data_IF_190893516667
#
_entry.id   IF_190893516667
#
_cell.length_a   1.000
_cell.length_b   1.000
_cell.length_c   1.000
_cell.angle_alpha   90.00
_cell.angle_beta   90.00
_cell.angle_gamma   90.00
#
_symmetry.space_group_name_H-M   'P 1'
#
loop_
_entity.id
_entity.type
_entity.pdbx_description
1 polymer ?
#
# COMPACT_ATOMS: atom_id res chain seq x y z
N UNK A 1 -9.38 7.50 4.59
CA UNK A 1 -8.55 7.79 3.29
C UNK A 1 -9.16 6.97 2.03
N UNK A 2 -9.23 5.67 1.86
CA UNK A 2 -9.95 5.12 0.97
C UNK A 2 -11.04 5.81 -0.11
N UNK A 3 -12.24 5.92 1.07
CA UNK A 3 -13.14 6.51 0.20
C UNK A 3 -13.28 8.37 -0.43
N UNK A 4 -11.87 9.04 0.22
CA UNK A 4 -11.42 10.24 -0.33
C UNK A 4 -10.35 9.83 -1.13
N UNK A 5 -9.73 8.95 -0.81
CA UNK A 5 -8.61 8.55 -2.50
C UNK A 5 -9.56 8.34 -3.92
N UNK A 6 -10.48 7.15 -3.79
CA UNK A 6 -10.89 6.95 -4.68
C UNK A 6 -11.88 8.08 -5.58
N UNK A 7 -12.26 9.23 -5.14
CA UNK A 7 -12.37 10.52 -5.50
C UNK A 7 -11.23 11.11 -6.16
N UNK A 8 -10.12 11.29 -5.42
CA UNK A 8 -8.95 11.75 -6.16
C UNK A 8 -8.52 11.03 -6.92
N UNK A 9 -8.52 9.51 -7.35
CA UNK A 9 -7.96 8.76 -8.02
C UNK A 9 -8.50 8.49 -9.35
N UNK A 10 -9.67 9.10 -9.14
CA UNK A 10 -10.79 9.20 -10.62
C UNK A 10 -10.80 10.26 -11.19
N UNK A 11 -10.49 11.74 -10.01
CA UNK A 11 -10.22 12.94 -10.82
C UNK A 11 -9.33 12.88 -11.55
N UNK A 12 -7.86 12.64 -10.99
CA UNK A 12 -6.41 12.40 -11.54
C UNK A 12 -6.54 11.16 -13.17
N UNK A 13 -7.26 10.57 -13.13
CA UNK A 13 -7.32 9.54 -14.16
C UNK A 13 -8.23 10.11 -15.19
N UNK A 14 -8.79 11.15 -14.68
CA UNK A 14 -9.57 12.06 -16.25
C UNK A 14 -8.77 13.22 -16.29
N UNK A 15 -8.10 13.92 -15.59
CA UNK A 15 -7.46 14.81 -16.20
C UNK A 15 -5.87 13.98 -16.24
N UNK A 16 -5.49 13.18 -16.32
CA UNK A 16 -3.96 12.89 -17.27
C UNK A 16 -4.00 11.58 -18.07
N UNK A 17 -5.75 11.49 -18.38
CA UNK A 17 -5.71 10.85 -19.69
C UNK A 17 -5.51 9.36 -18.80
N UNK A 18 -4.90 9.02 -17.91
CA UNK A 18 -5.20 7.50 -17.32
C UNK A 18 -6.23 6.40 -17.51
N UNK A 19 -6.12 5.73 -18.60
CA UNK A 19 -7.46 4.56 -19.03
C UNK A 19 -7.97 3.85 -17.32
N UNK A 20 -9.36 4.27 -17.64
CA UNK A 20 -9.90 3.61 -16.20
C UNK A 20 -11.25 3.63 -16.38
N UNK A 21 -11.83 2.35 -16.14
CA UNK A 21 -13.65 2.02 -16.00
C UNK A 21 -14.01 1.38 -14.50
N UNK A 22 -15.62 2.47 -14.48
CA UNK A 22 -16.09 2.41 -13.85
C UNK A 22 -17.39 1.42 -14.47
N UNK A 23 -16.92 0.00 -13.98
CA UNK A 23 -17.44 -1.27 -13.88
C UNK A 23 -18.64 -2.39 -12.66
N UNK A 24 -18.24 -1.73 -11.92
CA UNK A 24 -19.25 -1.60 -11.09
C UNK A 24 -18.70 -2.69 -9.93
N UNK A 25 -19.31 -3.24 -8.86
CA UNK A 25 -19.32 -4.46 -8.06
C UNK A 25 -20.39 -5.52 -8.10
N UNK A 26 -20.63 -6.25 -7.90
CA UNK A 26 -21.81 -7.31 -6.83
C UNK A 26 -20.60 -7.53 -6.05
N UNK A 27 -20.75 -7.21 -4.24
CA UNK A 27 -20.98 -8.32 -3.50
C UNK A 27 -22.40 -9.21 -2.95
N UNK A 28 -21.50 -10.81 -2.90
CA UNK A 28 -22.58 -11.63 -3.28
C UNK A 28 -22.77 -12.66 -2.05
N UNK A 29 -23.63 -12.67 -1.53
CA UNK A 29 -24.52 -13.21 -0.92
C UNK A 29 -24.43 -15.02 -1.71
N UNK A 30 -24.14 -15.99 -1.28
CA UNK A 30 -24.09 -17.13 -1.65
C UNK A 30 -25.42 -18.14 -1.00
N UNK A 31 -25.87 -17.88 -0.29
CA UNK A 31 -27.10 -18.54 0.69
C UNK A 31 -28.07 -17.59 0.92
N UNK A 32 -29.08 -17.73 1.92
CA UNK A 32 -30.12 -16.82 2.39
C UNK A 32 -29.59 -16.67 3.62
N UNK A 33 -28.68 -17.39 4.97
CA UNK A 33 -27.88 -17.23 5.56
C UNK A 33 -27.10 -15.90 5.76
N UNK A 34 -26.92 -15.48 4.15
CA UNK A 34 -25.92 -14.34 4.20
C UNK A 34 -26.47 -12.86 4.11
N UNK A 35 -27.67 -13.06 3.61
CA UNK A 35 -28.49 -12.07 3.35
C UNK A 35 -28.75 -10.70 4.68
N UNK A 36 -28.59 -11.39 6.10
CA UNK A 36 -28.60 -10.18 6.94
C UNK A 36 -26.96 -9.45 6.85
N UNK A 37 -26.27 -10.14 6.50
CA UNK A 37 -24.69 -9.80 6.57
C UNK A 37 -24.64 -8.57 5.67
N UNK A 38 -25.32 -8.85 4.75
CA UNK A 38 -25.26 -7.80 3.68
C UNK A 38 -25.77 -6.72 3.85
N UNK A 39 -26.79 -6.79 4.43
CA UNK A 39 -28.04 -5.38 5.20
C UNK A 39 -26.81 -4.96 5.93
N UNK A 40 -26.06 -5.31 7.25
CA UNK A 40 -25.38 -5.03 7.95
C UNK A 40 -24.29 -4.47 7.36
N UNK A 41 -23.35 -5.32 6.21
CA UNK A 41 -22.68 -4.60 5.55
C UNK A 41 -22.46 -3.27 4.82
N UNK A 42 -23.98 -2.99 4.02
CA UNK A 42 -24.57 -1.90 3.89
C UNK A 42 -24.60 -0.60 4.75
N UNK A 43 -24.71 -0.78 5.20
CA UNK A 43 -25.64 0.04 7.06
C UNK A 43 -23.85 0.57 6.99
N UNK A 44 -23.16 -0.18 7.81
CA UNK A 44 -21.57 -0.39 8.15
C UNK A 44 -20.64 0.70 7.34
N UNK A 45 -21.16 0.32 5.35
CA UNK A 45 -20.35 1.11 4.77
C UNK A 45 -20.94 2.82 4.73
N UNK A 46 -22.38 2.74 4.98
CA UNK A 46 -22.89 3.96 4.60
C UNK A 46 -21.99 5.16 6.18
N UNK A 47 -22.02 4.13 7.39
CA UNK A 47 -21.46 5.22 8.57
C UNK A 47 -19.95 5.65 7.71
N UNK A 48 -19.15 4.73 6.83
CA UNK A 48 -18.06 5.04 6.56
C UNK A 48 -18.18 6.23 5.27
N UNK A 49 -19.19 7.02 4.74
CA UNK A 49 -19.46 7.79 3.85
C UNK A 49 -19.57 7.08 2.50
N UNK A 50 -20.05 5.56 2.03
CA UNK A 50 -20.57 4.62 0.89
C UNK A 50 -22.06 4.31 1.30
N UNK A 51 -22.76 5.34 0.68
CA UNK A 51 -24.30 5.27 1.13
C UNK A 51 -24.57 5.08 -0.66
N UNK A 52 -23.81 5.19 -1.07
CA UNK A 52 -24.86 4.23 -2.63
C UNK A 52 -24.36 3.13 -3.57
N UNK A 53 -24.52 2.11 -2.20
CA UNK A 53 -25.30 0.11 -2.06
C UNK A 53 -25.84 0.31 -2.28
N UNK A 54 -26.25 -0.71 -3.14
CA UNK A 54 -28.00 -0.86 -3.73
C UNK A 54 -28.10 -2.14 -3.14
N UNK A 55 -29.11 -3.06 -2.46
CA UNK A 55 -29.65 -4.13 -2.09
C UNK A 55 -30.57 -4.79 -3.30
N UNK A 56 -30.12 -5.65 -3.67
CA UNK A 56 -30.92 -6.61 -4.63
C UNK A 56 -30.88 -8.02 -4.45
N UNK A 57 -31.87 -8.45 -4.62
CA UNK A 57 -32.50 -10.05 -4.62
C UNK A 57 -31.59 -10.90 -5.39
N UNK A 58 -31.68 -11.87 -5.74
CA UNK A 58 -30.81 -12.71 -6.51
C UNK A 58 -31.51 -12.61 -8.32
N UNK A 59 -32.72 -12.94 -8.22
CA UNK A 59 -33.40 -12.71 -9.40
C UNK A 59 -32.95 -11.14 -10.29
N UNK A 60 -32.69 -10.36 -9.43
CA UNK A 60 -32.68 -8.83 -10.22
C UNK A 60 -30.98 -9.02 -10.50
N UNK A 61 -30.09 -9.54 -9.58
CA UNK A 61 -28.58 -9.74 -9.97
C UNK A 61 -28.01 -10.90 -11.26
N UNK A 62 -29.29 -11.56 -11.39
CA UNK A 62 -29.73 -12.63 -12.43
C UNK A 62 -29.63 -11.85 -13.84
N UNK A 63 -31.06 -10.81 -13.52
CA UNK A 63 -30.73 -10.13 -14.76
C UNK A 63 -29.63 -9.01 -15.53
N UNK A 64 -28.54 -8.79 -14.32
CA UNK A 64 -27.63 -7.66 -14.07
C UNK A 64 -26.38 -8.89 -14.60
N UNK A 65 -26.11 -10.32 -14.40
CA UNK A 65 -25.07 -11.38 -14.58
C UNK A 65 -25.82 -12.41 -14.86
N UNK A 66 -26.38 -13.15 -16.26
CA UNK A 66 -26.81 -14.37 -16.42
C UNK A 66 -26.46 -15.50 -15.49
N UNK A 67 -24.94 -15.59 -15.61
CA UNK A 67 -23.99 -16.70 -15.18
C UNK A 67 -23.79 -16.73 -13.56
N UNK A 68 -24.67 -15.72 -12.78
CA UNK A 68 -24.55 -15.60 -11.17
C UNK A 68 -25.03 -16.31 -10.76
N UNK A 69 -24.83 -16.99 -9.83
CA UNK A 69 -25.83 -17.51 -8.89
C UNK A 69 -25.24 -16.89 -7.11
N UNK A 70 -26.84 -16.21 -6.87
CA UNK A 70 -26.62 -15.62 -5.81
C UNK A 70 -28.67 -15.99 -5.24
N UNK A 71 -28.31 -15.73 -3.58
CA UNK A 71 -29.35 -15.52 -2.80
C UNK A 71 -29.68 -13.89 -3.02
N UNK A 72 -28.75 -12.80 -2.62
CA UNK A 72 -28.83 -11.85 -3.32
C UNK A 72 -27.56 -11.39 -3.35
N UNK A 73 -27.22 -9.49 -3.92
CA UNK A 73 -26.14 -8.77 -3.84
C UNK A 73 -26.62 -7.42 -3.24
N UNK A 74 -25.01 -7.08 -2.77
CA UNK A 74 -25.27 -5.44 -2.82
C UNK A 74 -24.61 -5.50 -4.08
N UNK A 75 -24.88 -4.09 -4.79
CA UNK A 75 -24.31 -3.40 -5.86
C UNK A 75 -23.80 -2.36 -5.42
N UNK A 76 -22.52 -2.28 -5.86
CA UNK A 76 -21.53 -0.92 -5.66
C UNK A 76 -20.85 -0.29 -6.87
N UNK A 77 -21.79 0.61 -7.28
CA UNK A 77 -21.84 1.29 -8.81
C UNK A 77 -20.26 1.84 -8.96
N UNK A 78 -20.09 2.73 -7.43
CA UNK A 78 -18.75 3.67 -7.79
C UNK A 78 -17.48 2.71 -7.91
N UNK A 79 -17.57 1.62 -8.01
CA UNK A 79 -16.36 0.73 -8.25
C UNK A 79 -15.86 0.38 -9.50
N UNK A 80 -14.70 0.37 -9.60
CA UNK A 80 -13.76 0.27 -10.71
C UNK A 80 -12.79 0.03 -11.20
N UNK A 81 -12.18 0.02 -12.03
CA UNK A 81 -10.60 -0.61 -12.53
C UNK A 81 -9.78 0.27 -13.03
N UNK A 82 -8.45 0.64 -12.75
CA UNK A 82 -7.67 1.57 -13.85
C UNK A 82 -6.56 0.64 -14.21
N UNK A 83 -5.87 0.98 -15.55
CA UNK A 83 -4.24 0.79 -15.50
C UNK A 83 -3.53 1.36 -14.58
N UNK A 84 -2.98 0.42 -13.73
CA UNK A 84 -2.18 1.07 -12.88
C UNK A 84 -0.70 1.25 -13.07
N UNK A 85 -0.45 0.97 -14.38
CA UNK A 85 1.04 1.31 -14.89
C UNK A 85 1.55 2.42 -15.96
N UNK A 86 -0.01 2.54 -16.12
CA UNK A 86 -0.13 3.88 -16.48
C UNK A 86 -0.62 4.82 -15.77
N UNK A 87 -1.28 5.09 -14.76
CA UNK A 87 -1.24 5.66 -13.53
C UNK A 87 0.21 5.71 -12.94
N UNK A 88 0.98 4.73 -12.72
CA UNK A 88 2.35 5.05 -12.27
C UNK A 88 2.90 6.40 -13.27
N UNK A 89 2.94 5.54 -14.70
CA UNK A 89 3.78 6.46 -15.62
C UNK A 89 3.30 8.13 -15.31
N UNK A 90 1.86 8.88 -15.41
CA UNK A 90 1.57 10.05 -15.01
C UNK A 90 1.70 10.31 -14.07
N UNK A 91 1.39 9.70 -13.10
CA UNK A 91 2.05 10.20 -11.87
C UNK A 91 4.12 10.76 -11.65
N UNK A 92 4.85 9.86 -12.17
CA UNK A 92 6.44 10.04 -12.53
C UNK A 92 6.03 11.12 -13.28
N UNK A 93 5.28 11.60 -14.64
CA UNK A 93 5.64 12.63 -15.44
C UNK A 93 5.22 13.68 -14.93
N UNK A 94 4.26 13.74 -13.75
CA UNK A 94 3.93 14.82 -13.01
C UNK A 94 4.73 15.26 -12.32
N UNK A 95 5.18 14.44 -11.73
CA UNK A 95 6.37 14.78 -10.85
C UNK A 95 7.69 15.53 -11.32
N UNK A 96 8.31 14.52 -12.13
CA UNK A 96 9.18 15.43 -13.34
C UNK A 96 8.63 16.74 -13.97
N UNK A 97 7.66 16.93 -14.36
CA UNK A 97 7.55 18.28 -14.77
C UNK A 97 7.89 19.17 -13.40
N UNK A 98 7.60 18.70 -12.12
CA UNK A 98 7.41 19.45 -10.86
C UNK A 98 9.06 19.78 -10.51
N UNK A 99 10.03 18.79 -11.30
CA UNK A 99 11.58 19.43 -11.16
C UNK A 99 11.57 17.88 -10.23
N UNK A 100 10.84 17.15 -9.84
CA UNK A 100 11.63 15.32 -9.35
C UNK A 100 12.40 14.81 -10.30
N UNK A 101 13.09 14.28 -9.41
CA UNK A 101 14.30 13.30 -10.11
C UNK A 101 14.02 11.44 -9.88
N UNK A 102 14.01 10.77 -10.87
CA UNK A 102 13.91 9.51 -10.68
C UNK A 102 15.14 8.70 -10.76
N UNK A 103 15.89 8.15 -9.60
CA UNK A 103 17.37 7.56 -9.35
C UNK A 103 17.06 5.90 -9.44
N UNK A 104 16.94 5.21 -10.48
CA UNK A 104 16.92 3.69 -10.72
C UNK A 104 18.06 3.11 -10.58
N UNK A 105 18.50 2.08 -10.23
CA UNK A 105 19.02 0.84 -9.77
C UNK A 105 20.05 1.72 -8.47
N UNK A 106 19.33 2.70 -7.77
CA UNK A 106 19.57 3.39 -6.62
C UNK A 106 19.07 2.50 -5.50
N UNK A 107 19.49 2.41 -4.70
CA UNK A 107 19.27 1.24 -3.16
C UNK A 107 19.64 2.15 -2.09
N UNK A 108 18.89 2.35 -0.97
CA UNK A 108 19.16 3.07 0.52
C UNK A 108 19.89 1.58 0.78
N UNK A 109 21.09 2.17 1.39
CA UNK A 109 21.65 1.16 2.66
C UNK A 109 21.59 1.51 3.69
N UNK A 110 21.19 2.38 4.05
CA UNK A 110 21.22 3.41 5.74
C UNK A 110 21.23 4.96 4.96
N UNK A 111 21.17 5.43 6.77
CA UNK A 111 21.56 6.61 6.77
C UNK A 111 21.36 7.21 8.35
N UNK A 112 21.11 8.16 8.44
CA UNK A 112 21.65 9.26 10.03
C UNK A 112 21.55 10.61 9.69
N UNK A 113 21.59 11.16 11.18
CA UNK A 113 21.01 12.98 10.99
C UNK A 113 22.23 12.99 10.91
N UNK A 114 22.56 14.20 9.75
CA UNK A 114 23.60 15.05 10.03
C UNK A 114 23.89 15.75 11.10
N UNK A 115 24.91 15.27 11.66
CA UNK A 115 25.35 16.19 13.02
C UNK A 115 25.91 17.77 12.72
N UNK A 116 25.76 18.25 11.72
CA UNK A 116 26.68 19.49 11.73
C UNK A 116 25.20 20.92 10.77
N UNK A 117 25.32 22.45 11.69
CA UNK A 117 25.80 22.40 12.97
C UNK A 117 25.56 23.30 14.09
N UNK A 118 25.97 22.91 15.43
CA UNK A 118 25.73 24.08 16.15
C UNK A 118 25.71 25.79 15.80
N UNK A 119 24.78 26.55 15.43
CA UNK A 119 25.47 27.80 14.85
C UNK A 119 26.46 28.00 16.29
N UNK A 120 27.99 28.19 15.73
CA UNK A 120 29.08 29.36 16.56
C UNK A 120 28.24 30.40 16.80
N UNK A 121 27.75 30.29 18.11
CA UNK A 121 27.71 31.67 18.48
C UNK A 121 29.04 32.74 18.62
N UNK A 122 28.92 33.85 17.50
CA UNK A 122 29.74 35.05 17.20
C UNK A 122 30.18 35.55 18.63
N UNK A 123 31.17 35.53 19.08
CA UNK A 123 31.96 36.41 20.53
C UNK A 123 30.48 37.49 20.73
N UNK A 124 30.19 37.35 22.34
CA UNK A 124 29.70 38.73 23.18
C UNK A 124 30.29 38.69 24.37
N UNK A 125 31.49 39.53 24.27
CA UNK A 125 32.21 39.86 25.83
C UNK A 125 32.07 39.44 26.73
N UNK A 126 32.36 39.36 27.75
CA UNK A 126 32.32 38.95 29.07
C UNK A 126 32.14 41.17 29.31
N UNK A 127 31.45 40.77 30.29
CA UNK A 127 31.78 42.10 31.52
C UNK A 127 30.27 41.87 32.42
N UNK A 128 31.07 42.03 33.91
CA UNK A 128 30.28 41.32 35.14
C UNK A 128 29.58 42.63 35.67
N UNK A 129 28.47 42.48 35.90
CA UNK A 129 27.35 43.30 36.84
C UNK A 129 26.30 42.78 37.67
N UNK A 130 26.97 42.73 39.00
CA UNK A 130 25.40 42.66 39.68
C UNK A 130 23.89 42.08 40.19
N UNK A 131 23.76 41.64 41.44
CA UNK A 131 22.68 41.46 42.24
C UNK A 131 21.41 42.33 41.95
N UNK A 132 20.15 41.41 42.04
CA UNK A 132 19.24 42.14 42.06
C UNK A 132 17.85 41.32 41.92
N UNK A 133 17.09 40.82 43.19
CA UNK A 133 15.67 40.68 43.10
C UNK A 133 14.72 40.27 42.39
N UNK A 134 13.91 38.63 42.87
CA UNK A 134 12.99 38.15 42.91
C UNK A 134 11.81 38.51 41.58
N UNK A 135 11.10 37.65 41.16
CA UNK A 135 9.47 37.66 41.25
C UNK A 135 9.05 36.90 39.28
N UNK A 136 7.98 36.29 38.95
CA UNK A 136 7.10 35.96 38.33
C UNK A 136 7.51 35.47 37.32
N UNK A 137 6.39 34.52 36.86
CA UNK A 137 5.99 34.21 35.08
C UNK A 137 6.58 33.08 34.83
N UNK A 138 6.32 31.75 35.25
CA UNK A 138 6.17 30.64 34.69
C UNK A 138 5.56 31.07 32.82
N UNK A 139 6.33 31.64 31.89
CA UNK A 139 5.47 31.99 30.78
C UNK A 139 6.23 30.80 29.39
N UNK A 140 5.63 29.67 29.39
CA UNK A 140 4.96 28.73 28.32
C UNK A 140 5.46 29.08 27.17
N UNK A 141 6.05 30.23 26.76
CA UNK A 141 6.88 30.05 25.49
C UNK A 141 6.92 29.00 24.77
N UNK A 142 5.77 28.52 23.87
CA UNK A 142 5.66 27.90 22.98
C UNK A 142 6.88 27.83 22.09
N UNK A 143 8.02 27.10 22.63
CA UNK A 143 9.21 26.76 21.90
C UNK A 143 9.03 27.08 20.34
N UNK A 144 9.53 27.83 19.80
CA UNK A 144 9.26 27.77 18.18
C UNK A 144 10.46 26.48 17.90
N UNK A 145 9.94 25.89 17.62
CA UNK A 145 10.90 24.44 17.01
C UNK A 145 12.21 24.61 16.05
N UNK A 146 13.15 24.44 16.79
CA UNK A 146 14.52 24.63 16.41
C UNK A 146 14.64 24.38 14.28
N UNK A 147 15.31 24.40 13.07
CA UNK A 147 15.86 23.96 12.09
C UNK A 147 14.91 22.37 12.39
N UNK A 148 14.63 21.74 10.92
CA UNK A 148 14.31 20.26 10.82
C UNK A 148 16.05 19.70 10.71
N UNK A 149 16.28 18.96 11.20
CA UNK A 149 17.40 18.49 11.10
C UNK A 149 18.24 18.19 9.59
N UNK A 150 18.75 18.01 8.94
CA UNK A 150 19.12 17.48 7.69
C UNK A 150 19.49 15.83 7.96
N UNK A 151 19.31 14.81 7.28
CA UNK A 151 19.48 13.66 6.99
C UNK A 151 20.79 13.50 5.55
N UNK A 152 21.60 12.28 5.78
CA UNK A 152 22.55 11.63 4.92
C UNK A 152 21.96 10.36 5.04
N UNK A 153 21.48 10.50 3.60
CA UNK A 153 21.38 9.00 2.89
C UNK A 153 22.26 7.93 2.27
N UNK A 154 22.75 6.74 2.47
CA UNK A 154 23.97 6.06 1.88
C UNK A 154 23.10 5.30 0.62
N UNK A 155 23.54 5.58 -0.24
CA UNK A 155 23.10 5.10 -1.78
C UNK A 155 23.67 3.68 -2.14
N UNK A 156 23.53 2.79 -2.75
CA UNK A 156 24.65 1.83 -3.49
C UNK A 156 23.73 1.83 -4.87
N UNK A 157 24.49 2.56 -6.19
CA UNK A 157 23.97 2.68 -6.95
C UNK A 157 24.71 1.17 -7.89
N UNK A 158 24.05 0.80 -8.79
CA UNK A 158 24.65 -0.11 -10.29
C UNK A 158 24.27 0.17 -11.45
N UNK A 159 25.72 -0.09 -11.82
CA UNK A 159 25.16 0.08 -13.50
C UNK A 159 24.30 -0.36 -14.25
N UNK A 160 23.73 0.46 -15.34
CA UNK A 160 22.36 -0.20 -16.24
C UNK A 160 23.33 -1.60 -16.57
N UNK A 161 22.80 -3.06 -16.48
CA UNK A 161 23.66 -3.61 -17.72
C UNK A 161 23.04 -3.57 -18.86
N UNK A 162 23.70 -3.55 -20.00
CA UNK A 162 23.61 -2.95 -21.93
C UNK A 162 22.60 -3.95 -21.85
N UNK A 163 21.34 -4.35 -22.42
CA UNK A 163 20.03 -5.04 -22.87
C UNK A 163 20.21 -5.06 -24.54
N UNK A 164 20.79 -6.20 -24.56
CA UNK A 164 20.82 -6.78 -25.94
C UNK A 164 21.70 -8.65 -26.31
N UNK A 165 21.06 -9.15 -26.36
CA UNK A 165 21.87 -10.77 -26.22
C UNK A 165 22.56 -11.47 -25.53
N UNK A 166 21.79 -13.13 -25.65
CA UNK A 166 22.25 -14.30 -25.40
C UNK A 166 22.96 -13.93 -24.09
N UNK A 167 22.38 -14.05 -22.37
CA UNK A 167 23.46 -13.87 -21.30
C UNK A 167 24.70 -14.85 -21.72
N UNK A 168 25.72 -13.89 -21.18
CA UNK A 168 26.74 -14.58 -21.06
C UNK A 168 26.94 -14.99 -19.17
N UNK A 169 27.39 -16.27 -19.21
CA UNK A 169 28.04 -16.76 -17.76
C UNK A 169 28.49 -15.72 -16.86
N UNK A 170 28.04 -15.84 -15.42
CA UNK A 170 27.99 -14.64 -14.64
C UNK A 170 29.57 -14.75 -14.14
N UNK A 171 30.47 -14.12 -14.22
CA UNK A 171 31.41 -13.68 -13.71
C UNK A 171 31.81 -12.59 -13.79
N UNK A 172 32.04 -11.77 -12.64
CA UNK A 172 31.79 -9.92 -12.63
C UNK A 172 31.20 -9.39 -11.78
N UNK A 173 30.67 -9.11 -11.00
CA UNK A 173 30.08 -8.69 -9.89
C UNK A 173 30.18 -6.79 -10.39
N UNK A 174 29.01 -6.58 -11.20
CA UNK A 174 29.03 -4.97 -11.28
C UNK A 174 29.44 -3.75 -10.25
N UNK A 175 30.30 -3.07 -9.88
CA UNK A 175 30.98 -2.83 -9.02
C UNK A 175 29.83 -1.59 -8.68
N UNK A 176 29.61 -1.36 -7.47
CA UNK A 176 28.05 -0.75 -6.74
C UNK A 176 29.21 0.36 -6.64
N UNK A 177 28.71 1.62 -6.88
CA UNK A 177 29.14 2.95 -6.90
C UNK A 177 28.46 3.51 -5.27
N UNK A 178 29.26 4.04 -4.06
CA UNK A 178 28.60 4.03 -2.78
C UNK A 178 28.63 5.63 -2.81
N UNK A 179 27.25 6.14 -3.00
CA UNK A 179 26.90 8.02 -2.92
C UNK A 179 26.52 8.21 -2.05
N UNK A 180 26.18 9.45 -0.93
CA UNK A 180 25.52 9.92 0.01
C UNK A 180 24.46 11.02 -0.65
N UNK A 181 23.76 11.02 -0.32
CA UNK A 181 22.73 12.13 -0.69
C UNK A 181 22.29 12.67 0.76
N UNK A 182 22.11 14.37 0.84
CA UNK A 182 21.69 14.94 1.63
C UNK A 182 20.06 15.83 1.77
N UNK A 183 19.06 15.14 2.41
CA UNK A 183 17.95 15.89 2.59
C UNK A 183 17.53 16.45 3.89
N UNK A 184 16.62 17.24 3.42
CA UNK A 184 15.36 17.84 4.60
C UNK A 184 14.41 16.82 5.13
N UNK A 185 14.05 16.36 3.85
CA UNK A 185 12.41 15.07 4.22
C UNK A 185 12.95 14.05 3.72
N UNK A 186 12.51 12.78 4.54
CA UNK A 186 12.58 11.76 4.01
C UNK A 186 11.64 10.57 4.04
N UNK A 187 10.96 10.48 2.99
CA UNK A 187 9.48 9.47 3.34
C UNK A 187 9.98 7.77 2.86
N UNK A 188 9.95 6.94 3.94
CA UNK A 188 9.85 5.89 3.14
C UNK A 188 8.63 4.78 3.08
N UNK A 189 8.81 5.01 1.78
CA UNK A 189 7.81 4.18 1.39
C UNK A 189 8.02 2.87 0.49
N UNK A 190 8.84 2.00 1.03
CA UNK A 190 9.77 1.44 0.14
C UNK A 190 8.65 -0.44 0.50
N UNK A 191 7.85 -0.13 0.69
CA UNK A 191 6.38 -1.41 0.54
C UNK A 191 6.65 -2.47 1.62
N UNK A 192 7.35 -3.88 0.85
CA UNK A 192 7.79 -4.83 1.83
C UNK A 192 9.00 -4.50 2.35
N UNK A 193 9.66 -3.70 1.85
CA UNK A 193 11.29 -3.15 2.27
C UNK A 193 10.86 -2.33 3.40
N UNK A 194 9.71 -2.12 3.45
CA UNK A 194 9.87 -0.36 4.74
C UNK A 194 10.54 -0.82 6.52
N UNK A 195 10.23 -2.15 6.82
CA UNK A 195 10.46 -2.59 7.82
C UNK A 195 12.24 -2.21 7.57
N UNK A 196 12.68 -2.73 6.71
CA UNK A 196 14.06 -3.11 6.77
C UNK A 196 15.36 -1.73 6.51
N UNK A 197 14.36 -1.29 5.36
CA UNK A 197 14.63 0.54 5.37
C UNK A 197 14.93 1.22 6.55
N UNK A 198 13.44 1.10 7.35
CA UNK A 198 13.63 1.94 8.40
C UNK A 198 14.67 1.16 9.97
N UNK A 199 15.02 -0.73 9.73
CA UNK A 199 16.17 -0.64 10.46
C UNK A 199 17.49 -0.44 10.09
N UNK A 200 17.89 0.22 8.77
CA UNK A 200 19.21 0.68 8.70
C UNK A 200 19.50 2.66 8.88
N UNK A 201 18.38 3.15 9.86
CA UNK A 201 18.44 4.14 9.68
C UNK A 201 18.62 4.16 11.30
N UNK A 202 20.33 5.08 11.89
CA UNK A 202 20.64 4.77 13.09
C UNK A 202 20.25 5.48 13.85
N UNK A 203 19.28 6.69 13.88
CA UNK A 203 18.35 7.73 14.52
C UNK A 203 17.27 6.95 15.06
N UNK A 204 16.69 6.12 14.15
CA UNK A 204 15.57 5.72 14.13
C UNK A 204 15.18 4.77 15.13
N UNK A 205 14.12 5.21 16.81
CA UNK A 205 14.03 4.13 17.71
C UNK A 205 13.47 2.98 17.59
N UNK A 206 14.12 1.68 17.84
CA UNK A 206 14.15 0.41 17.27
C UNK A 206 12.59 -0.31 17.69
N UNK A 207 12.37 0.26 18.89
CA UNK A 207 10.90 0.42 19.30
C UNK A 207 9.56 1.06 18.56
N UNK A 208 9.90 1.48 17.49
CA UNK A 208 9.14 1.88 16.55
C UNK A 208 8.99 1.33 15.13
N UNK A 209 9.69 0.15 14.95
CA UNK A 209 9.45 -0.14 13.95
C UNK A 209 9.03 -1.06 13.97
N UNK A 210 7.38 -1.84 13.41
CA UNK A 210 6.72 -2.65 13.59
C UNK A 210 6.96 -4.47 12.95
N UNK A 211 6.22 -5.35 13.63
CA UNK A 211 7.02 -6.67 12.47
C UNK A 211 6.28 -6.69 11.45
N UNK A 212 6.90 -7.59 10.20
CA UNK A 212 6.35 -7.45 9.07
C UNK A 212 6.03 -8.91 9.23
N UNK A 213 4.97 -9.19 8.45
CA UNK A 213 3.93 -10.89 7.97
C UNK A 213 4.01 -10.76 6.12
N UNK A 214 4.40 -11.08 5.43
CA UNK A 214 4.07 -11.56 4.11
C UNK A 214 3.21 -12.31 3.64
N UNK A 215 1.76 -12.10 2.80
CA UNK A 215 1.07 -12.59 2.93
C UNK A 215 0.73 -12.46 1.30
N UNK A 216 1.67 -13.58 0.67
CA UNK A 216 1.24 -13.85 -0.41
C UNK A 216 -0.29 -14.01 -1.22
N UNK A 217 -0.52 -13.66 -2.58
CA UNK A 217 -2.20 -13.94 -3.42
C UNK A 217 -1.66 -14.40 -4.64
N UNK A 218 -2.00 -15.28 -5.38
CA UNK A 218 -2.19 -15.93 -6.35
C UNK A 218 -3.20 -15.50 -7.34
N UNK A 219 -3.30 -15.23 -8.24
CA UNK A 219 -4.38 -15.30 -9.17
C UNK A 219 -4.35 -16.30 -10.47
N UNK A 220 -5.84 -16.64 -11.13
CA UNK A 220 -5.61 -17.26 -12.26
C UNK A 220 -6.78 -16.84 -13.44
N UNK A 221 -5.95 -16.55 -14.39
CA UNK A 221 -7.07 -15.96 -15.10
C UNK A 221 -8.16 -17.44 -15.86
N UNK A 222 -9.25 -16.64 -16.09
CA UNK A 222 -9.76 -17.50 -17.07
C UNK A 222 -10.07 -18.02 -18.52
N UNK A 223 -9.54 -19.35 -18.94
CA UNK A 223 -9.91 -19.34 -20.11
C UNK A 223 -10.99 -19.08 -20.75
N UNK A 224 -10.77 -18.54 -22.24
CA UNK A 224 -12.60 -18.08 -22.95
C UNK A 224 -13.01 -17.02 -22.74
N UNK A 225 -14.26 -16.82 -23.05
CA UNK A 225 -14.75 -15.25 -22.62
C UNK A 225 -15.30 -15.54 -21.24
N UNK A 226 -15.13 -14.58 -20.81
CA UNK A 226 -15.75 -14.42 -19.34
C UNK A 226 -17.40 -13.80 -19.18
N UNK A 227 -18.40 -14.45 -18.88
CA UNK A 227 -19.80 -14.30 -18.80
C UNK A 227 -20.20 -13.25 -18.21
N UNK A 228 -18.71 -12.81 -17.00
CA UNK A 228 -19.40 -11.44 -16.44
C UNK A 228 -18.95 -9.93 -16.90
N UNK A 229 -20.06 -9.26 -16.62
CA UNK A 229 -19.95 -7.48 -17.20
C UNK A 229 -19.00 -6.76 -15.84
N UNK A 230 -19.30 -7.24 -15.06
CA UNK A 230 -19.07 -6.65 -13.61
C UNK A 230 -18.14 -7.35 -12.56
N UNK A 231 -17.34 -6.85 -11.43
CA UNK A 231 -16.76 -7.56 -10.47
C UNK A 231 -17.17 -8.02 -9.37
N UNK A 232 -17.36 -9.40 -9.09
CA UNK A 232 -17.65 -10.42 -8.26
C UNK A 232 -16.90 -10.38 -6.84
N UNK A 233 -17.80 -10.00 -6.10
CA UNK A 233 -17.07 -10.06 -4.67
C UNK A 233 -17.67 -11.20 -3.92
N UNK A 234 -17.30 -12.39 -3.43
CA UNK A 234 -18.19 -13.41 -2.40
C UNK A 234 -18.69 -12.28 -1.36
N UNK A 235 -19.26 -12.22 -0.18
CA UNK A 235 -19.40 -12.19 1.30
C UNK A 235 -18.34 -12.64 1.92
N UNK A 236 -17.46 -11.69 2.67
CA UNK A 236 -16.68 -13.31 3.48
C UNK A 236 -17.24 -14.05 4.37
N UNK A 237 -16.50 -15.42 4.57
CA UNK A 237 -17.09 -16.60 5.18
C UNK A 237 -16.63 -16.00 7.09
N UNK A 238 -17.69 -16.06 7.78
CA UNK A 238 -17.44 -16.29 8.81
C UNK A 238 -16.59 -17.14 9.53
N UNK A 239 -15.40 -16.40 10.00
CA UNK A 239 -14.53 -17.03 10.87
C UNK A 239 -13.00 -17.74 9.92
N UNK A 240 -13.38 -16.92 8.78
CA UNK A 240 -12.02 -17.12 7.62
C UNK A 240 -11.54 -16.01 7.79
N UNK A 241 -10.09 -16.16 7.47
CA UNK A 241 -9.24 -14.77 7.44
C UNK A 241 -8.59 -14.77 6.07
N UNK A 242 -10.27 -14.78 5.07
CA UNK A 242 -9.66 -14.01 4.02
C UNK A 242 -11.39 -13.72 3.38
N UNK A 243 -11.12 -12.43 2.17
CA UNK A 243 -12.10 -11.70 1.14
C UNK A 243 -12.90 -12.91 0.44
N UNK A 244 -12.59 -13.98 0.40
CA UNK A 244 -12.76 -14.83 -0.49
C UNK A 244 -12.38 -14.75 -1.96
N UNK A 245 -12.73 -15.59 -3.01
CA UNK A 245 -11.66 -15.88 -4.42
C UNK A 245 -12.62 -14.51 -5.37
N UNK A 246 -12.14 -13.24 -5.27
CA UNK A 246 -13.16 -12.35 -6.06
C UNK A 246 -12.61 -12.52 -7.60
N UNK A 247 -13.31 -12.11 -8.38
CA UNK A 247 -13.66 -11.93 -10.01
C UNK A 247 -13.13 -10.74 -10.15
N UNK A 248 -11.98 -10.58 -10.93
CA UNK A 248 -11.47 -8.73 -11.41
C UNK A 248 -11.54 -8.87 -12.74
N UNK A 249 -12.12 -8.11 -13.69
CA UNK A 249 -11.72 -7.67 -15.01
C UNK A 249 -10.49 -6.77 -15.35
N UNK A 250 -9.90 -6.92 -16.25
CA UNK A 250 -9.09 -6.19 -16.70
C UNK A 250 -9.26 -5.00 -17.60
N UNK A 251 -8.71 -4.34 -17.94
CA UNK A 251 -8.97 -3.26 -19.21
C UNK A 251 -9.66 -3.81 -20.45
N UNK A 252 -9.04 -4.90 -21.17
CA UNK A 252 -9.39 -5.38 -22.02
C UNK A 252 -10.87 -6.79 -21.71
N UNK A 253 -10.97 -6.37 -20.60
CA UNK A 253 -12.34 -7.32 -19.90
C UNK A 253 -12.30 -9.26 -19.94
N UNK A 254 -10.40 -8.96 -19.76
CA UNK A 254 -9.80 -10.75 -19.70
C UNK A 254 -10.31 -10.76 -17.97
N UNK A 255 -10.94 -12.07 -17.74
CA UNK A 255 -11.08 -12.20 -16.03
C UNK A 255 -10.10 -12.86 -15.35
N UNK A 256 -9.72 -12.46 -14.15
CA UNK A 256 -8.62 -13.13 -13.24
C UNK A 256 -9.37 -13.33 -12.14
N UNK A 257 -9.21 -14.39 -11.35
CA UNK A 257 -9.93 -15.23 -9.97
C UNK A 257 -8.40 -14.82 -9.08
N UNK A 258 -9.07 -14.23 -7.68
CA UNK A 258 -8.04 -14.25 -6.62
C UNK A 258 -8.03 -12.96 -6.11
N UNK A 259 -7.13 -12.99 -5.52
CA UNK A 259 -6.46 -13.27 -4.95
C UNK A 259 -6.38 -14.06 -3.92
N UNK A 260 -5.91 -15.36 -3.70
CA UNK A 260 -5.93 -16.56 -2.06
C UNK A 260 -5.25 -15.59 -1.03
N UNK A 261 -5.09 -16.32 -0.17
CA UNK A 261 -4.28 -16.22 1.20
C UNK A 261 -3.03 -17.02 1.30
N UNK A 262 -1.72 -17.03 0.91
CA UNK A 262 -0.33 -18.13 1.53
C UNK A 262 0.54 -16.50 2.05
N UNK A 263 0.55 -17.49 3.31
CA UNK A 263 1.20 -16.91 4.36
C UNK A 263 2.26 -17.34 3.91
N UNK A 264 3.82 -16.66 3.70
CA UNK A 264 4.95 -16.88 3.85
C UNK A 264 5.78 -17.44 5.24
N UNK A 265 7.04 -17.65 5.22
CA UNK A 265 7.36 -17.88 6.56
C UNK A 265 7.97 -16.68 6.96
N UNK A 266 7.31 -16.83 8.59
CA UNK A 266 7.88 -15.83 9.54
C UNK A 266 9.43 -15.54 9.14
N UNK A 267 9.63 -14.25 8.89
CA UNK A 267 10.54 -13.57 8.82
C UNK A 267 11.60 -13.02 10.02
N UNK A 268 10.85 -13.76 10.91
CA UNK A 268 10.97 -13.03 12.57
C UNK A 268 10.93 -12.19 12.53
N UNK A 269 11.75 -12.05 14.30
CA UNK A 269 11.54 -10.23 15.07
C UNK A 269 12.24 -8.97 14.43
N UNK A 270 13.05 -10.02 13.93
CA UNK A 270 14.65 -9.23 13.46
C UNK A 270 13.89 -8.16 12.32
N UNK A 271 13.83 -7.01 12.59
CA UNK A 271 13.41 -6.19 11.43
C UNK A 271 14.71 -6.10 9.99
N UNK A 272 15.89 -6.52 10.05
CA UNK A 272 16.83 -6.11 8.84
C UNK A 272 16.76 -7.74 8.21
N UNK A 273 16.24 -8.82 8.74
CA UNK A 273 16.47 -9.78 7.98
C UNK A 273 15.81 -9.44 6.48
N UNK A 274 16.49 -10.73 5.74
CA UNK A 274 16.01 -10.22 4.23
C UNK A 274 15.11 -10.84 4.19
N UNK A 275 14.16 -10.36 3.39
CA UNK A 275 12.78 -10.87 2.82
C UNK A 275 13.34 -11.70 1.49
N UNK A 276 12.76 -12.63 0.93
CA UNK A 276 12.53 -13.56 -0.11
C UNK A 276 10.95 -13.48 -0.64
N UNK A 277 10.64 -13.64 -1.75
CA UNK A 277 9.09 -13.95 -2.47
C UNK A 277 9.56 -14.67 -3.67
N UNK A 278 8.77 -15.81 -3.24
CA UNK A 278 8.81 -16.76 -4.71
C UNK A 278 7.74 -16.14 -5.64
N UNK A 279 7.38 -15.28 -6.65
CA UNK A 279 6.56 -14.82 -7.15
C UNK A 279 5.85 -15.93 -8.36
N UNK A 280 6.31 -16.95 -8.26
CA UNK A 280 5.90 -18.32 -9.04
C UNK A 280 4.28 -18.51 -8.61
N UNK A 281 3.47 -19.05 -9.41
CA UNK A 281 2.27 -19.15 -9.26
C UNK A 281 1.98 -20.65 -9.28
N UNK A 282 2.08 -21.66 -8.42
CA UNK A 282 2.16 -22.71 -8.26
C UNK A 282 0.54 -23.41 -8.93
N UNK A 283 0.58 -23.91 -9.84
CA UNK A 283 -0.42 -24.54 -10.88
C UNK A 283 -1.75 -25.35 -10.19
N UNK A 284 -1.05 -26.21 -9.15
CA UNK A 284 -1.77 -26.90 -8.04
C UNK A 284 -3.01 -26.29 -7.25
N UNK A 285 -2.49 -24.80 -6.90
CA UNK A 285 -3.31 -23.50 -6.23
C UNK A 285 -4.71 -23.84 -6.63
N UNK A 286 -4.55 -23.59 -7.48
CA UNK A 286 -6.50 -23.50 -8.65
C UNK A 286 -7.20 -24.80 -7.79
N UNK A 287 -7.08 -25.72 -7.38
CA UNK A 287 -7.50 -26.65 -6.85
C UNK A 287 -8.60 -25.94 -6.05
N UNK A 288 -8.23 -25.39 -5.09
CA UNK A 288 -8.97 -24.47 -3.74
C UNK A 288 -10.30 -23.00 -4.58
N UNK A 289 -9.62 -23.19 -5.79
CA UNK A 289 -10.47 -21.72 -6.30
C UNK A 289 -11.58 -22.31 -7.03
N UNK A 290 -11.44 -23.69 -7.01
CA UNK A 290 -12.74 -24.56 -8.07
C UNK A 290 -14.21 -24.50 -7.57
N UNK A 291 -13.97 -24.73 -6.11
CA UNK A 291 -15.50 -25.18 -5.28
C UNK A 291 -15.65 -23.60 -4.84
N UNK A 292 -14.30 -22.79 -4.65
CA UNK A 292 -14.88 -21.33 -3.85
C UNK A 292 -15.63 -20.33 -5.33
N UNK A 293 -15.32 -20.62 -6.26
CA UNK A 293 -15.91 -19.97 -7.39
C UNK A 293 -16.91 -20.36 -7.97
N UNK A 294 -17.15 -21.62 -7.70
CA UNK A 294 -18.42 -22.29 -8.08
C UNK A 294 -19.74 -21.95 -7.67
N UNK A 295 -19.71 -21.59 -6.36
CA UNK A 295 -20.62 -20.51 -5.32
C UNK A 295 -21.14 -20.02 -5.99
N UNK A 296 -20.85 -18.95 -7.00
CA UNK A 296 -21.38 -17.82 -7.61
C UNK A 296 -21.37 -17.99 -8.94
N UNK A 297 -20.54 -18.95 -9.60
CA UNK A 297 -20.63 -19.04 -10.58
C UNK A 297 -20.11 -20.74 -11.06
N UNK A 298 -21.44 -21.45 -11.00
CA UNK A 298 -21.44 -22.50 -11.35
C UNK A 298 -21.03 -23.59 -11.90
N UNK A 299 -21.23 -22.52 -13.71
CA UNK A 299 -20.96 -23.09 -14.90
C UNK A 299 -19.47 -22.98 -14.95
N UNK A 300 -18.31 -22.58 -14.21
CA UNK A 300 -17.16 -22.73 -14.49
C UNK A 300 -16.74 -24.19 -14.91
N UNK A 301 -16.16 -24.26 -15.72
CA UNK A 301 -15.54 -25.10 -17.03
C UNK A 301 -14.63 -25.77 -16.07
N UNK A 302 -14.25 -27.46 -15.83
CA UNK A 302 -13.33 -27.74 -15.38
C UNK A 302 -12.15 -27.45 -16.45
N UNK A 303 -10.64 -27.32 -15.71
CA UNK A 303 -9.52 -26.70 -16.31
C UNK A 303 -9.84 -25.59 -17.14
N UNK A 304 -10.52 -24.67 -16.92
CA UNK A 304 -10.38 -23.42 -16.91
C UNK A 304 -10.39 -22.33 -16.58
N UNK A 305 -9.12 -22.60 -15.85
CA UNK A 305 -8.32 -21.71 -14.62
C UNK A 305 -6.56 -22.25 -15.00
N UNK A 306 -6.25 -20.56 -15.22
CA UNK A 306 -4.91 -20.94 -15.80
C UNK A 306 -3.91 -19.75 -14.93
N UNK A 307 -2.95 -20.21 -14.30
CA UNK A 307 -1.55 -19.25 -13.67
C UNK A 307 -1.35 -18.04 -14.10
N UNK A 308 -1.57 -17.21 -13.84
CA UNK A 308 -1.64 -15.83 -13.57
C UNK A 308 -0.21 -15.28 -13.18
N UNK A 309 -0.41 -14.51 -12.30
CA UNK A 309 0.78 -14.02 -11.46
C UNK A 309 0.57 -13.98 -9.64
N UNK A 310 1.28 -13.44 -9.02
CA UNK A 310 0.93 -13.22 -8.06
C UNK A 310 1.66 -12.40 -7.23
N UNK A 311 1.42 -11.70 -6.06
CA UNK A 311 1.50 -10.51 -5.67
C UNK A 311 1.78 -11.23 -3.93
N UNK A 312 2.63 -9.68 -3.31
CA UNK A 312 2.81 -10.06 -2.09
C UNK A 312 2.14 -8.90 -0.89
N UNK A 313 1.83 -8.89 0.06
CA UNK A 313 1.19 -7.76 1.17
C UNK A 313 1.93 -7.39 1.89
N UNK A 314 2.51 -6.36 2.58
CA UNK A 314 3.10 -5.90 3.59
C UNK A 314 2.10 -6.13 4.67
N UNK A 315 2.04 -7.49 5.84
CA UNK A 315 0.96 -7.48 7.01
C UNK A 315 1.94 -7.06 8.24
N UNK A 316 1.30 -5.67 8.86
CA UNK A 316 1.61 -5.47 10.35
C UNK A 316 0.68 -6.41 11.59
N UNK A 317 0.09 -7.77 10.76
CA UNK A 317 -0.35 -8.31 11.97
C UNK A 317 -0.08 -9.92 11.47
N UNK A 318 -0.20 -11.17 12.24
CA UNK A 318 -0.20 -12.45 11.49
C UNK A 318 -1.18 -13.03 11.43
N UNK A 319 -0.96 -14.44 11.11
CA UNK A 319 -2.03 -15.40 10.61
C UNK A 319 -2.89 -15.49 12.30
N UNK A 320 -4.28 -15.43 11.60
CA UNK A 320 -5.73 -15.57 13.20
C UNK A 320 -5.54 -14.06 13.46
N UNK A 321 -4.49 -13.28 13.25
CA UNK A 321 -4.77 -11.85 13.87
C UNK A 321 -5.72 -10.88 13.33
N UNK A 322 -6.29 -10.05 14.22
CA UNK A 322 -7.16 -8.97 13.64
C UNK A 322 -6.23 -8.24 12.40
N UNK A 323 -6.72 -7.68 10.89
CA UNK A 323 -5.87 -6.96 10.50
C UNK A 323 -5.89 -5.43 10.98
N UNK A 324 -3.91 -5.39 10.94
CA UNK A 324 -3.68 -4.12 11.58
C UNK A 324 -4.35 -3.06 9.89
N UNK A 325 -4.61 -1.75 10.41
CA UNK A 325 -4.44 -0.66 9.52
C UNK A 325 -3.10 -0.33 9.12
N UNK A 326 -2.82 0.74 7.98
CA UNK A 326 -2.13 1.59 7.46
C UNK A 326 -1.24 1.93 8.09
N UNK A 327 0.01 2.02 9.07
CA UNK A 327 0.75 2.75 9.63
C UNK A 327 1.81 3.56 8.89
N UNK A 328 1.37 4.95 8.89
CA UNK A 328 1.88 6.53 8.40
C UNK A 328 2.48 6.67 9.85
N UNK A 329 3.95 6.97 10.34
CA UNK A 329 4.31 7.84 11.08
C UNK A 329 5.70 8.38 11.06
N UNK A 330 5.23 10.15 11.46
CA UNK A 330 6.00 10.79 11.36
C UNK A 330 6.72 11.51 12.75
N UNK A 331 7.43 12.09 13.46
CA UNK A 331 8.19 12.74 14.09
C UNK A 331 6.94 12.77 15.44
N UNK A 332 5.76 13.21 14.82
CA UNK A 332 5.53 13.68 16.39
C UNK A 332 3.77 12.51 16.46
N UNK A 333 3.29 13.24 17.23
CA UNK A 333 1.18 11.79 17.68
C UNK A 333 1.54 10.56 18.23
N UNK A 334 0.30 10.19 18.78
CA UNK A 334 0.71 8.98 19.11
C UNK A 334 1.07 7.79 19.38
N UNK A 335 1.75 7.62 17.67
CA UNK A 335 2.61 6.35 17.21
C UNK A 335 4.15 7.17 16.97
N UNK A 336 3.88 8.74 17.21
CA UNK A 336 5.13 9.17 16.76
C UNK A 336 6.96 8.04 16.94
N UNK A 337 7.26 8.74 16.32
CA UNK A 337 8.86 8.07 16.29
C UNK A 337 9.99 9.06 16.57
N UNK A 338 9.89 10.76 16.50
CA UNK A 338 10.73 11.45 17.19
C UNK A 338 11.47 12.18 16.54
N UNK A 339 12.08 11.28 15.21
CA UNK A 339 12.72 11.63 14.09
C UNK A 339 12.20 12.69 12.97
N UNK A 340 12.49 14.02 13.57
CA UNK A 340 11.97 15.13 12.46
C UNK A 340 12.38 15.08 11.40
N UNK A 341 11.79 15.58 9.95
CA UNK A 341 11.21 15.80 8.48
C UNK A 341 11.68 13.75 8.35
N UNK A 342 11.46 12.96 8.78
CA UNK A 342 11.11 11.18 8.40
C UNK A 342 9.91 11.15 8.77
N UNK A 343 9.21 10.49 7.45
CA UNK A 343 8.04 10.08 7.64
C UNK A 343 8.12 8.42 7.25
N UNK A 344 7.61 7.22 7.97
CA UNK A 344 7.71 5.64 7.65
C UNK A 344 6.27 5.40 7.07
N UNK A 345 5.78 4.77 6.25
CA UNK A 345 5.06 4.29 5.68
C UNK A 345 5.05 2.29 5.70
N UNK A 346 4.10 1.84 6.75
CA UNK A 346 4.63 0.67 6.74
C UNK A 346 3.08 -0.02 6.56
N UNK A 347 2.83 -1.21 6.22
CA UNK A 347 1.78 -2.08 5.74
C UNK A 347 0.70 -1.64 4.75
N UNK A 348 0.94 -1.19 4.13
CA UNK A 348 0.41 -0.31 2.50
C UNK A 348 0.37 -1.54 1.61
N UNK A 349 -0.81 -2.14 2.31
CA UNK A 349 -1.57 -2.87 1.58
C UNK A 349 -3.19 -2.59 0.89
N UNK A 350 -4.09 -3.44 0.33
CA UNK A 350 -5.41 -3.15 -0.04
C UNK A 350 -5.83 -2.19 1.08
N UNK A 351 -6.52 -1.32 0.38
CA UNK A 351 -6.92 -0.40 -0.72
C UNK A 351 -6.00 0.72 -1.06
N UNK A 352 -4.42 0.50 -0.73
CA UNK A 352 -3.51 1.56 -1.13
C UNK A 352 -3.12 1.91 -2.50
N UNK A 353 -3.22 1.32 -3.33
CA UNK A 353 -3.33 1.98 -4.57
C UNK A 353 -4.81 3.22 -4.98
N UNK A 354 -6.01 2.50 -4.64
CA UNK A 354 -6.94 3.17 -4.18
C UNK A 354 -6.73 4.87 -3.43
N UNK A 355 -5.92 4.24 -2.39
CA UNK A 355 -6.11 5.55 -1.32
C UNK A 355 -4.27 5.92 -1.42
N UNK A 356 -3.88 5.99 -2.61
CA UNK A 356 -2.29 6.78 -2.98
C UNK A 356 -2.40 8.02 -2.74
N UNK A 357 -3.23 8.64 -3.19
CA UNK A 357 -3.19 10.16 -3.32
C UNK A 357 -3.62 11.05 -1.98
N UNK A 358 -4.38 10.55 -1.50
CA UNK A 358 -4.81 10.58 -0.15
C UNK A 358 -3.89 10.37 1.11
N UNK A 359 -3.27 9.07 0.60
CA UNK A 359 -1.72 8.96 1.33
C UNK A 359 -0.86 10.02 1.50
N UNK A 360 -0.36 10.24 -0.09
CA UNK A 360 0.61 11.14 -0.17
C UNK A 360 0.41 12.75 0.72
N UNK A 361 -0.86 12.91 0.34
CA UNK A 361 -1.55 14.66 0.86
C UNK A 361 -1.36 14.19 2.25
N UNK A 362 -1.39 13.06 3.58
CA UNK A 362 -1.52 12.70 4.50
C UNK A 362 0.27 13.21 5.01
N UNK A 363 1.02 12.33 4.48
CA UNK A 363 2.21 12.31 4.08
C UNK A 363 3.20 13.88 4.26
N UNK A 364 2.29 14.56 3.14
CA UNK A 364 3.07 16.04 3.01
C UNK A 364 2.55 16.35 4.12
N UNK A 365 1.55 16.73 4.81
CA UNK A 365 0.93 17.13 5.86
C UNK A 365 1.42 17.10 7.40
N UNK A 366 2.04 15.63 7.27
CA UNK A 366 2.83 15.00 8.72
C UNK A 366 4.14 15.97 8.34
N UNK A 367 5.35 16.25 7.42
CA UNK A 367 6.37 17.26 7.00
C UNK A 367 6.14 18.40 7.23
N UNK A 368 5.25 19.03 6.40
CA UNK A 368 4.75 20.38 6.43
C UNK A 368 4.48 20.80 8.02
N UNK A 369 3.95 20.22 9.28
CA UNK A 369 3.38 20.38 10.25
C UNK A 369 4.89 20.57 11.41
N UNK A 370 6.06 20.33 10.53
CA UNK A 370 7.47 20.00 11.15
C UNK A 370 8.11 21.00 11.15
N UNK A 371 7.28 21.66 9.75
CA UNK A 371 8.28 22.93 9.05
C UNK A 371 8.83 24.73 9.20
#
# INVERSE_FOLDING_TARGET
MCVEGKARLYDFCRQYGVPYKAITKLIVGTSKDQLPDLDAFRAASAKHGVADLQLLSGPEAQQLEPALAAAGVLLSPSTGILDSHAYMAALLADAEAHGAVLALNTRVSGGWVDPMPHTATAGGTNSPCSHGDSSSSSSSRGSAMGPVPRKILELHTRAPTASGGAAPAAQGGAELEVSRLRARWVVNAAGLHAVRVASTIADLPRSSIPRLYLAKGNYFSLSGRCPFGRLIYPMPERGLAGLGTHLTLDMAGGARFGPDVEWLPDPGPDPSAPIHVDYRVDPRRADSFYPAIRRFFPALPDGALQPAYSGCRPKLSGPGQPAADFLVQGARGGLGHGLRGWVNMYGIESPGLTSSLALAEHVAQLLEAEA
#
